data_IF_661106793708
#
_entry.id   IF_661106793708
#
_cell.length_a   1.000
_cell.length_b   1.000
_cell.length_c   1.000
_cell.angle_alpha   90.00
_cell.angle_beta   90.00
_cell.angle_gamma   90.00
#
_symmetry.space_group_name_H-M   'P 1'
#
loop_
_entity.id
_entity.type
_entity.pdbx_description
1 polymer ?
#
# COMPACT_ATOMS: atom_id res chain seq x y z
N UNK A 1 -19.44 -9.84 -6.43
CA UNK A 1 -19.44 -8.54 -6.39
C UNK A 1 -17.95 -7.62 -6.33
N UNK A 2 -17.62 -6.80 -7.24
CA UNK A 2 -16.18 -6.28 -7.42
C UNK A 2 -15.92 -5.27 -5.88
N UNK A 3 -14.75 -5.79 -5.75
CA UNK A 3 -14.54 -4.66 -4.79
C UNK A 3 -13.69 -3.38 -4.96
N UNK A 4 -14.32 -1.97 -4.21
CA UNK A 4 -13.48 -0.62 -4.44
C UNK A 4 -12.87 0.16 -3.07
N UNK A 5 -12.47 0.78 -3.31
CA UNK A 5 -12.35 1.79 -1.98
C UNK A 5 -13.44 2.15 -1.16
N UNK A 6 -14.79 2.18 -2.04
CA UNK A 6 -15.87 2.45 -1.18
C UNK A 6 -15.95 1.02 -0.24
N UNK A 7 -15.96 0.01 -0.78
CA UNK A 7 -16.07 -1.31 -0.11
C UNK A 7 -15.45 -1.34 1.30
N UNK A 8 -14.05 -0.92 1.06
CA UNK A 8 -12.95 -0.98 2.19
C UNK A 8 -13.49 -0.44 3.09
N UNK A 9 -13.92 1.14 3.17
CA UNK A 9 -14.41 1.90 4.11
C UNK A 9 -15.84 1.13 4.44
N UNK A 10 -16.96 0.95 3.67
CA UNK A 10 -17.69 0.40 4.68
C UNK A 10 -17.26 -1.07 5.16
N UNK A 11 -16.46 -2.32 4.50
CA UNK A 11 -15.93 -3.24 5.96
C UNK A 11 -15.36 -2.84 6.90
N UNK A 12 -14.47 -1.78 7.14
CA UNK A 12 -13.85 -1.37 8.56
C UNK A 12 -15.46 -0.68 9.07
N UNK A 13 -16.58 -0.09 8.39
CA UNK A 13 -17.76 0.19 9.18
C UNK A 13 -18.08 -0.72 10.04
N UNK A 14 -18.49 -2.21 8.99
CA UNK A 14 -19.08 -2.72 9.29
C UNK A 14 -18.47 -4.33 10.30
N UNK A 15 -17.27 -3.66 11.24
CA UNK A 15 -16.21 -4.42 11.24
C UNK A 15 -15.93 -5.25 10.72
N UNK A 16 -15.64 -5.89 9.44
CA UNK A 16 -15.75 -7.14 8.67
C UNK A 16 -14.31 -7.08 8.20
N UNK A 17 -13.16 -8.10 8.50
CA UNK A 17 -12.12 -8.15 8.17
C UNK A 17 -11.91 -7.84 6.56
N UNK A 18 -10.51 -7.19 6.44
CA UNK A 18 -10.22 -7.25 4.73
C UNK A 18 -8.84 -8.65 4.54
N UNK A 19 -8.67 -8.95 3.63
CA UNK A 19 -7.91 -9.37 2.83
C UNK A 19 -7.05 -8.90 1.59
N UNK A 20 -5.60 -8.75 1.85
CA UNK A 20 -4.75 -8.46 0.79
C UNK A 20 -4.21 -9.82 0.56
N UNK A 21 -3.16 -9.87 -0.89
CA UNK A 21 -2.77 -11.18 -1.09
C UNK A 21 -1.94 -9.90 -2.36
N UNK A 22 -0.32 -10.32 -2.41
CA UNK A 22 0.15 -10.02 -3.62
C UNK A 22 0.00 -10.68 -4.64
N UNK A 23 0.40 -10.34 -5.66
CA UNK A 23 0.31 -11.58 -7.08
C UNK A 23 1.35 -10.36 -8.30
N UNK A 24 1.86 -11.47 -9.19
CA UNK A 24 2.83 -10.49 -10.21
C UNK A 24 2.81 -10.79 -11.47
N UNK A 25 1.43 -11.54 -11.51
CA UNK A 25 1.33 -12.07 -12.87
C UNK A 25 0.24 -12.49 -13.32
N UNK A 26 -0.47 -12.89 -14.23
CA UNK A 26 -1.80 -13.12 -14.84
C UNK A 26 -2.61 -14.49 -14.02
N UNK A 27 -2.12 -15.59 -14.01
CA UNK A 27 -2.50 -16.68 -13.68
C UNK A 27 -2.44 -16.75 -12.14
N UNK A 28 -1.53 -16.30 -11.48
CA UNK A 28 -1.38 -15.94 -9.96
C UNK A 28 -2.89 -15.46 -9.65
N UNK A 29 -2.77 -14.06 -10.49
CA UNK A 29 -3.85 -13.30 -9.95
C UNK A 29 -5.03 -13.82 -10.08
N UNK A 30 -5.48 -14.08 -11.42
CA UNK A 30 -6.59 -15.07 -11.50
C UNK A 30 -7.18 -15.96 -10.89
N UNK A 31 -5.65 -16.93 -10.13
CA UNK A 31 -6.41 -17.95 -8.83
C UNK A 31 -6.69 -17.26 -7.85
N UNK A 32 -5.66 -16.18 -7.45
CA UNK A 32 -6.37 -15.40 -5.99
C UNK A 32 -7.92 -14.76 -6.25
N UNK A 33 -8.22 -14.02 -7.15
CA UNK A 33 -9.33 -13.60 -7.16
C UNK A 33 -10.59 -14.32 -7.25
N UNK A 34 -10.03 -15.46 -7.94
CA UNK A 34 -11.25 -17.13 -7.24
C UNK A 34 -11.48 -17.28 -6.26
N UNK A 35 -10.44 -16.90 -5.52
CA UNK A 35 -10.90 -17.27 -3.58
C UNK A 35 -11.68 -16.04 -3.12
N UNK A 36 -11.49 -15.04 -3.19
CA UNK A 36 -12.77 -14.08 -2.73
C UNK A 36 -12.26 -13.48 -2.14
N UNK A 37 -10.94 -12.85 -2.33
CA UNK A 37 -9.79 -11.83 -1.31
C UNK A 37 -10.56 -10.39 -2.29
N UNK A 38 -10.26 -9.61 -0.71
CA UNK A 38 -10.77 -8.30 -1.41
C UNK A 38 -9.89 -7.29 -2.49
N UNK A 39 -8.37 -7.37 -1.90
CA UNK A 39 -7.85 -7.08 -2.90
C UNK A 39 -6.12 -7.58 -2.95
N UNK A 40 -5.88 -7.23 -4.10
CA UNK A 40 -4.55 -7.42 -4.81
C UNK A 40 -3.56 -6.65 -4.81
N UNK A 41 -2.49 -6.81 -4.17
CA UNK A 41 -1.47 -6.14 -4.74
C UNK A 41 -0.24 -6.38 -5.46
N UNK A 42 -0.20 -5.36 -6.19
CA UNK A 42 0.99 -5.52 -7.28
C UNK A 42 2.25 -4.66 -6.23
N UNK A 43 2.77 -5.35 -5.40
CA UNK A 43 4.43 -4.79 -4.95
C UNK A 43 5.28 -4.76 -5.28
N UNK A 44 6.05 -3.53 -5.49
CA UNK A 44 7.69 -3.45 -5.53
C UNK A 44 8.58 -4.93 -4.93
N UNK A 45 8.10 -5.39 -3.98
CA UNK A 45 8.95 -7.33 -3.92
C UNK A 45 8.90 -7.91 -4.87
N UNK A 46 8.19 -7.49 -6.04
CA UNK A 46 8.68 -7.91 -7.24
C UNK A 46 10.15 -8.05 -7.40
N UNK A 47 10.97 -6.78 -7.23
CA UNK A 47 12.13 -6.90 -7.70
C UNK A 47 12.84 -7.99 -6.82
N UNK A 48 12.69 -8.64 -5.68
CA UNK A 48 12.92 -9.66 -4.93
C UNK A 48 12.78 -11.05 -5.49
N UNK A 49 10.93 -11.71 -5.49
CA UNK A 49 10.77 -12.55 -5.99
C UNK A 49 10.63 -12.69 -7.16
N UNK A 50 10.71 -11.88 -7.76
CA UNK A 50 10.36 -12.17 -9.41
C UNK A 50 11.64 -11.62 -10.23
N UNK A 51 11.74 -11.06 -10.15
CA UNK A 51 13.22 -10.20 -10.81
C UNK A 51 14.78 -10.97 -10.26
N UNK A 52 14.72 -11.36 -8.79
CA UNK A 52 15.77 -11.76 -8.04
C UNK A 52 16.89 -10.52 -7.46
N UNK A 53 16.43 -9.69 -7.63
CA UNK A 53 17.53 -8.09 -6.52
C UNK A 53 17.09 -8.67 -5.07
N UNK A 54 18.32 -7.94 -4.70
CA UNK A 54 18.61 -8.02 -3.20
C UNK A 54 17.83 -7.02 -2.33
N UNK A 55 17.12 -5.79 -3.16
CA UNK A 55 16.33 -5.11 -2.27
C UNK A 55 15.04 -4.55 -3.55
N UNK A 56 13.84 -3.68 -3.46
CA UNK A 56 13.44 -2.96 -3.74
C UNK A 56 13.54 -1.40 -4.57
N UNK A 57 14.90 -1.19 -4.47
CA UNK A 57 15.38 0.44 -5.03
C UNK A 57 15.58 -0.07 -6.45
N UNK A 58 15.99 -0.86 -6.93
CA UNK A 58 16.29 -1.01 -8.47
C UNK A 58 14.87 -1.16 -9.13
N UNK A 59 14.03 -1.70 -8.64
CA UNK A 59 12.79 -1.68 -9.46
C UNK A 59 12.01 -0.51 -9.66
N UNK A 60 11.55 -0.58 -11.34
CA UNK A 60 11.26 0.74 -11.88
C UNK A 60 10.08 1.03 -12.12
N UNK A 61 9.27 1.96 -13.09
CA UNK A 61 7.97 2.33 -13.22
C UNK A 61 7.46 1.11 -14.21
N UNK A 62 8.49 0.82 -15.37
CA UNK A 62 8.26 0.08 -16.38
C UNK A 62 8.22 -1.52 -15.61
N UNK A 63 8.91 -1.58 -14.89
CA UNK A 63 8.44 -3.26 -13.98
C UNK A 63 7.40 -3.42 -13.43
N UNK A 64 6.73 -2.45 -13.07
CA UNK A 64 5.27 -2.13 -11.86
C UNK A 64 4.27 -2.20 -13.36
N UNK A 65 4.55 -1.06 -14.43
CA UNK A 65 3.60 -1.35 -15.03
C UNK A 65 3.62 -2.69 -16.09
N UNK A 66 4.60 -3.24 -16.30
CA UNK A 66 4.77 -4.65 -16.88
C UNK A 66 3.76 -5.79 -16.14
N UNK A 67 3.92 -5.97 -14.77
CA UNK A 67 3.55 -6.75 -13.67
C UNK A 67 2.14 -6.17 -13.57
N UNK A 68 1.58 -5.35 -13.31
CA UNK A 68 0.38 -4.31 -12.73
C UNK A 68 -0.65 -5.09 -14.08
N UNK A 69 -0.32 -4.54 -15.19
CA UNK A 69 -0.99 -4.78 -16.88
C UNK A 69 -1.50 -6.34 -16.76
N UNK A 70 -0.34 -7.59 -16.19
CA UNK A 70 -0.65 -9.13 -16.37
C UNK A 70 -1.86 -9.23 -14.89
N UNK A 71 -1.38 -8.24 -13.84
CA UNK A 71 -2.25 -9.07 -12.98
C UNK A 71 -3.99 -8.13 -13.00
N UNK A 72 -3.95 -7.15 -13.66
CA UNK A 72 -5.43 -6.26 -13.83
C UNK A 72 -6.12 -7.04 -14.21
N UNK A 73 -5.45 -7.62 -15.74
CA UNK A 73 -6.20 -8.46 -16.77
C UNK A 73 -6.51 -10.04 -16.18
N UNK A 74 -5.89 -10.42 -14.72
CA UNK A 74 -6.17 -12.07 -14.28
C UNK A 74 -7.82 -11.15 -12.89
N UNK A 75 -6.91 -9.99 -12.34
CA UNK A 75 -8.28 -9.55 -11.18
C UNK A 75 -9.57 -9.42 -11.91
N UNK A 76 -10.92 -10.03 -11.52
CA UNK A 76 -11.97 -9.73 -12.21
C UNK A 76 -13.29 -8.81 -10.56
N UNK A 77 -12.39 -9.14 -10.13
CA UNK A 77 -13.44 -8.80 -8.27
C UNK A 77 -12.53 -8.12 -7.23
N UNK A 78 -11.15 -8.80 -6.98
CA UNK A 78 -10.48 -7.77 -6.39
C UNK A 78 -10.21 -6.16 -6.52
N UNK A 79 -9.63 -5.22 -5.51
CA UNK A 79 -9.14 -4.28 -5.79
C UNK A 79 -7.77 -4.41 -5.86
N UNK A 80 -7.54 -4.03 -7.67
CA UNK A 80 -6.06 -4.13 -7.46
C UNK A 80 -5.15 -2.55 -7.20
N UNK A 81 -4.42 -2.78 -6.34
CA UNK A 81 -3.58 -1.83 -5.94
C UNK A 81 -1.84 -2.00 -6.92
N UNK A 82 -1.22 -0.52 -6.95
CA UNK A 82 0.20 -0.82 -7.56
C UNK A 82 0.92 -0.08 -6.71
N UNK A 83 2.09 -0.95 -6.30
CA UNK A 83 3.20 -0.21 -5.67
C UNK A 83 4.36 1.13 -6.54
N UNK A 84 3.77 2.54 -6.22
CA UNK A 84 4.42 3.40 -6.61
C UNK A 84 6.08 2.86 -6.39
N UNK A 85 7.32 2.44 -7.21
CA UNK A 85 8.73 2.32 -7.05
C UNK A 85 9.61 3.40 -6.28
N UNK A 86 10.37 2.96 -5.59
CA UNK A 86 11.87 4.09 -5.12
C UNK A 86 11.85 5.04 -5.94
N UNK A 87 11.87 6.66 -5.68
CA UNK A 87 12.18 7.45 -6.36
C UNK A 87 11.37 7.94 -7.88
N UNK A 88 10.01 7.30 -7.62
CA UNK A 88 8.83 7.76 -8.66
C UNK A 88 7.63 8.86 -7.60
N UNK A 89 7.91 8.92 -6.56
CA UNK A 89 7.57 10.39 -6.27
C UNK A 89 8.00 10.97 -5.11
N UNK A 90 9.22 10.64 -4.53
CA UNK A 90 9.93 11.44 -3.55
C UNK A 90 10.11 12.59 -4.27
N UNK A 91 10.64 12.58 -5.52
CA UNK A 91 11.47 14.15 -6.36
C UNK A 91 10.86 14.81 -6.18
N UNK A 92 9.66 14.78 -6.61
CA UNK A 92 8.53 15.96 -6.65
C UNK A 92 7.02 16.08 -6.27
N UNK A 93 6.01 17.15 -5.93
CA UNK A 93 4.55 16.05 -6.29
C UNK A 93 4.51 15.92 -7.94
N UNK A 94 4.32 16.95 -8.71
CA UNK A 94 4.50 16.57 -10.10
C UNK A 94 4.22 15.60 -10.58
N UNK A 95 5.63 15.11 -9.96
CA UNK A 95 6.30 13.77 -10.65
C UNK A 95 5.15 12.80 -10.19
N UNK A 96 5.11 12.70 -8.95
CA UNK A 96 4.13 11.56 -8.16
C UNK A 96 3.03 11.48 -8.63
N UNK A 97 1.94 12.69 -8.97
CA UNK A 97 1.20 12.12 -9.55
C UNK A 97 1.28 12.18 -10.93
N UNK A 98 2.20 12.35 -11.77
CA UNK A 98 2.27 11.90 -13.52
C UNK A 98 2.81 10.37 -13.34
N UNK A 99 3.26 9.77 -12.14
CA UNK A 99 3.94 8.28 -12.22
C UNK A 99 2.51 7.68 -11.64
N UNK A 100 1.69 8.40 -10.48
CA UNK A 100 0.51 7.42 -10.31
C UNK A 100 -0.29 7.33 -11.56
N UNK A 101 -0.49 8.74 -12.28
CA UNK A 101 -1.25 8.44 -13.33
C UNK A 101 -1.09 7.56 -14.70
N UNK A 102 0.16 7.27 -14.33
CA UNK A 102 0.95 6.05 -15.82
C UNK A 102 0.48 5.23 -14.86
N UNK A 103 0.51 4.26 -14.00
CA UNK A 103 -0.04 3.44 -13.45
C UNK A 103 -1.59 3.09 -13.55
N UNK A 104 -2.03 3.92 -13.25
CA UNK A 104 -3.48 3.98 -13.02
C UNK A 104 -3.82 3.76 -14.73
N UNK A 105 -3.68 4.90 -15.64
CA UNK A 105 -3.96 4.63 -17.39
C UNK A 105 -3.47 3.52 -17.90
N UNK A 106 -1.66 2.71 -18.07
CA UNK A 106 -1.29 1.66 -18.29
C UNK A 106 -1.93 0.87 -18.17
N UNK A 107 -2.06 0.47 -16.55
CA UNK A 107 -2.44 -0.65 -16.18
C UNK A 107 -3.79 -0.73 -15.70
N UNK A 108 -4.91 -0.19 -15.45
CA UNK A 108 -5.82 -0.07 -15.10
C UNK A 108 -6.18 -0.66 -13.49
N UNK A 109 -5.30 -0.18 -12.81
CA UNK A 109 -5.33 -0.69 -11.22
C UNK A 109 -6.60 0.14 -10.92
N UNK A 110 -6.94 0.04 -9.87
CA UNK A 110 -8.04 0.82 -9.25
C UNK A 110 -7.29 2.13 -7.91
N UNK A 111 -5.95 1.52 -8.07
CA UNK A 111 -5.34 2.69 -6.51
C UNK A 111 -4.12 2.72 -6.81
N UNK A 112 -3.09 3.19 -6.19
CA UNK A 112 -1.58 3.13 -6.04
C UNK A 112 -1.00 3.10 -4.82
N UNK A 113 -0.17 2.31 -4.11
CA UNK A 113 0.62 2.53 -3.17
C UNK A 113 1.83 3.29 -3.21
N UNK A 114 1.84 3.71 -1.79
CA UNK A 114 3.62 4.89 -1.76
C UNK A 114 3.85 4.46 0.20
N UNK A 115 4.99 4.95 -0.21
CA UNK A 115 5.75 4.65 1.45
C UNK A 115 5.84 5.95 2.53
N UNK A 116 5.61 6.09 3.75
CA UNK A 116 5.88 7.06 4.21
C UNK A 116 4.66 7.93 4.65
N UNK A 117 5.13 8.62 6.22
CA UNK A 117 4.14 9.70 6.51
C UNK A 117 3.99 11.03 5.94
N UNK A 118 4.45 11.50 7.18
CA UNK A 118 4.09 13.11 7.01
C UNK A 118 4.54 13.86 5.61
N UNK A 119 6.04 13.37 5.47
CA UNK A 119 6.53 13.74 4.44
C UNK A 119 6.27 13.76 3.14
N UNK A 120 5.51 12.64 2.63
CA UNK A 120 4.48 12.48 1.61
C UNK A 120 3.24 12.75 1.55
N UNK A 121 2.61 13.31 2.53
CA UNK A 121 1.20 13.93 2.47
C UNK A 121 0.83 14.92 1.21
N UNK A 122 1.87 16.13 1.07
CA UNK A 122 1.50 16.92 -0.47
C UNK A 122 1.44 16.08 -1.32
N UNK A 123 1.84 14.91 -1.80
CA UNK A 123 1.97 13.53 -3.19
C UNK A 123 0.71 13.53 -2.81
N UNK A 124 0.27 12.93 -1.64
CA UNK A 124 -0.92 11.68 -1.49
C UNK A 124 -2.32 12.89 -1.52
N UNK A 125 -1.83 14.09 -1.01
CA UNK A 125 -3.78 15.31 -1.56
C UNK A 125 -3.81 15.52 -2.78
N UNK A 126 -2.71 15.97 -3.77
CA UNK A 126 -2.92 16.12 -5.09
C UNK A 126 -3.11 15.01 -5.39
N UNK A 127 -2.59 13.51 -5.56
CA UNK A 127 -3.02 12.57 -6.17
C UNK A 127 -4.39 12.42 -5.94
N UNK A 128 -5.14 12.26 -4.65
CA UNK A 128 -6.46 11.96 -4.21
C UNK A 128 -7.31 13.52 -4.92
N UNK A 129 -6.55 14.28 -4.84
CA UNK A 129 -7.59 15.43 -5.20
C UNK A 129 -7.90 15.27 -6.96
N UNK A 130 -6.72 14.61 -7.87
CA UNK A 130 -7.09 13.92 -9.26
C UNK A 130 -7.71 13.04 -9.43
N UNK A 131 -8.39 12.57 -8.41
CA UNK A 131 -9.05 11.24 -8.69
C UNK A 131 -8.49 9.96 -8.60
N UNK A 132 -6.90 9.57 -7.94
CA UNK A 132 -6.40 8.78 -7.75
C UNK A 132 -6.68 8.15 -6.68
N UNK A 133 -7.40 7.05 -5.79
CA UNK A 133 -7.02 6.83 -4.75
C UNK A 133 -5.77 5.84 -4.06
N UNK A 134 -5.36 6.41 -2.84
CA UNK A 134 -3.91 6.42 -2.51
C UNK A 134 -3.89 5.22 -1.01
N UNK A 135 -3.01 4.60 -1.31
CA UNK A 135 -2.70 3.26 0.26
C UNK A 135 -1.47 3.96 0.58
N UNK A 136 -1.34 3.80 1.58
CA UNK A 136 -0.11 4.03 2.16
C UNK A 136 0.52 3.00 2.77
N UNK A 137 1.73 2.97 3.21
CA UNK A 137 2.38 1.95 3.74
C UNK A 137 3.51 2.33 5.44
N UNK A 138 3.21 2.01 6.14
CA UNK A 138 3.72 2.75 7.51
C UNK A 138 4.54 1.83 8.42
N UNK A 139 5.44 1.53 9.22
CA UNK A 139 6.12 0.63 9.81
C UNK A 139 7.72 0.54 8.72
N UNK A 140 7.38 -0.72 9.11
CA UNK A 140 8.74 -1.40 8.04
C UNK A 140 8.45 -0.77 6.10
N UNK A 141 9.52 0.02 6.13
CA UNK A 141 9.16 0.35 4.41
C UNK A 141 10.23 -0.05 3.89
N UNK A 142 10.17 -0.93 3.02
CA UNK A 142 10.87 -1.75 2.19
C UNK A 142 11.93 -0.82 1.46
N UNK A 143 11.44 0.34 0.72
CA UNK A 143 12.28 1.29 -0.15
C UNK A 143 12.86 2.01 1.15
N UNK A 144 13.07 2.46 2.59
CA UNK A 144 13.93 2.40 3.69
C UNK A 144 14.86 1.73 3.89
N UNK A 145 15.06 0.47 3.75
CA UNK A 145 16.15 -0.30 4.11
C UNK A 145 16.93 -0.05 4.20
N UNK A 146 18.50 0.67 3.25
CA UNK A 146 19.83 0.94 3.60
C UNK A 146 19.52 2.13 4.96
N UNK A 147 18.36 2.70 5.23
CA UNK A 147 18.04 3.72 6.51
C UNK A 147 17.91 2.85 6.94
N UNK A 148 17.43 1.70 7.40
CA UNK A 148 17.18 1.24 8.53
C UNK A 148 18.08 -0.08 8.67
N UNK A 149 18.88 0.20 8.22
CA UNK A 149 19.77 -0.84 7.94
C UNK A 149 19.62 -2.29 8.80
N UNK A 150 18.12 -2.60 7.67
CA UNK A 150 17.83 -4.25 7.10
C UNK A 150 16.32 -4.53 7.83
N UNK A 151 16.05 -5.66 7.78
CA UNK A 151 14.57 -6.10 8.30
C UNK A 151 14.63 -6.13 10.04
N UNK A 152 13.95 -4.96 10.36
CA UNK A 152 13.77 -5.03 11.74
C UNK A 152 12.41 -4.43 12.37
N UNK A 153 11.76 -5.26 13.11
CA UNK A 153 10.08 -4.08 14.11
C UNK A 153 10.85 -3.14 14.03
N UNK A 154 9.97 -1.95 13.92
CA UNK A 154 9.93 -0.44 13.96
C UNK A 154 8.73 -0.20 15.40
N UNK A 155 9.02 0.94 15.47
CA UNK A 155 8.03 1.79 16.68
C UNK A 155 8.18 1.20 17.80
N UNK A 156 8.87 0.70 17.88
CA UNK A 156 9.75 -0.29 19.43
C UNK A 156 9.70 0.96 20.67
N UNK A 157 10.16 2.44 20.40
CA UNK A 157 10.17 3.32 21.34
C UNK A 157 9.31 4.11 21.32
N UNK A 158 9.01 5.11 22.24
CA UNK A 158 7.95 5.41 22.52
C UNK A 158 7.63 6.57 22.09
N UNK A 159 9.12 7.58 21.52
CA UNK A 159 9.04 8.06 20.20
C UNK A 159 8.70 8.17 19.05
N UNK A 160 9.05 6.77 18.47
CA UNK A 160 8.80 6.21 17.46
C UNK A 160 7.16 5.42 17.25
N UNK A 161 6.82 5.08 18.61
CA UNK A 161 5.39 4.81 18.63
C UNK A 161 4.38 6.16 18.09
N UNK A 162 4.71 7.02 18.68
CA UNK A 162 3.82 8.41 19.16
C UNK A 162 4.02 8.85 17.40
N UNK A 163 5.69 8.89 17.12
CA UNK A 163 5.56 9.23 15.32
C UNK A 163 4.70 8.62 14.40
N UNK A 164 4.64 7.03 14.51
CA UNK A 164 3.93 6.29 13.43
C UNK A 164 2.19 6.81 14.14
N UNK A 165 1.90 7.21 14.97
CA UNK A 165 0.60 7.34 15.25
C UNK A 165 0.20 8.76 14.78
N UNK A 166 1.26 10.03 14.66
CA UNK A 166 0.37 11.16 13.94
C UNK A 166 1.01 10.79 12.83
N UNK A 167 1.42 10.09 11.83
CA UNK A 167 1.97 9.67 10.44
C UNK A 167 0.72 9.10 10.08
N UNK A 168 0.06 8.58 10.85
CA UNK A 168 -0.93 7.58 10.50
C UNK A 168 -2.13 8.55 10.38
N UNK A 169 -2.37 9.16 10.85
CA UNK A 169 -3.65 10.58 11.09
C UNK A 169 -3.46 11.65 9.93
N UNK A 170 -2.03 12.33 9.37
CA UNK A 170 -1.58 12.69 8.56
C UNK A 170 -2.20 12.45 7.50
N UNK A 171 -1.61 11.06 7.17
CA UNK A 171 -1.70 10.17 6.00
C UNK A 171 -3.54 10.52 5.75
N UNK A 172 -4.17 9.89 6.69
CA UNK A 172 -5.60 9.65 6.96
C UNK A 172 -5.79 11.53 6.21
N UNK A 173 -5.93 12.08 7.00
CA UNK A 173 -6.10 13.67 6.52
C UNK A 173 -5.74 14.11 5.56
N UNK A 174 -4.48 13.69 5.20
CA UNK A 174 -4.04 13.99 3.49
C UNK A 174 -5.11 13.05 2.19
N UNK A 175 -5.93 12.25 2.63
CA UNK A 175 -6.70 11.35 2.12
C UNK A 175 -6.78 9.58 1.72
N UNK A 176 -5.94 9.37 2.00
CA UNK A 176 -5.43 8.11 2.16
C UNK A 176 -6.80 7.49 2.26
N UNK A 177 -7.04 6.37 1.43
CA UNK A 177 -8.49 5.20 1.37
C UNK A 177 -7.78 4.31 2.40
N UNK A 178 -6.77 3.80 2.96
CA UNK A 178 -6.28 2.72 3.50
C UNK A 178 -4.83 2.50 3.71
N UNK A 179 -4.40 1.89 5.27
CA UNK A 179 -3.23 2.15 5.85
C UNK A 179 -2.41 0.86 6.01
N UNK A 180 -1.19 0.24 5.19
CA UNK A 180 -0.47 -1.17 5.34
C UNK A 180 0.20 -0.55 6.84
N UNK A 181 0.09 -1.72 7.68
CA UNK A 181 1.30 -1.33 8.94
C UNK A 181 2.24 -2.27 9.04
N UNK A 182 3.35 -2.69 8.44
CA UNK A 182 4.16 -3.58 8.54
C UNK A 182 5.31 -3.98 9.50
N UNK A 183 5.70 -4.39 10.26
CA UNK A 183 6.06 -5.07 10.95
C UNK A 183 6.18 -4.15 12.42
N UNK A 184 5.52 -4.22 13.10
CA UNK A 184 5.41 -2.87 14.29
C UNK A 184 4.49 -4.19 15.45
N UNK A 185 5.06 -3.43 17.05
CA UNK A 185 4.03 -4.24 17.99
C UNK A 185 2.95 -4.44 17.56
N UNK A 186 2.31 -5.54 18.20
CA UNK A 186 1.10 -5.59 17.78
C UNK A 186 -0.28 -4.58 18.26
N UNK A 187 -0.09 -4.35 19.81
CA UNK A 187 -0.46 -3.26 20.66
C UNK A 187 -0.63 -1.81 20.00
N UNK A 188 0.55 -1.15 19.63
CA UNK A 188 0.39 -0.42 18.78
C UNK A 188 -0.53 -0.28 17.46
N UNK A 189 -0.04 -1.52 16.63
CA UNK A 189 -1.39 -1.70 15.78
C UNK A 189 -2.45 -1.91 16.02
N UNK A 190 -3.05 -1.70 17.05
CA UNK A 190 -4.32 -2.10 17.57
C UNK A 190 -4.60 -0.58 18.00
N UNK A 191 -4.14 0.21 18.51
CA UNK A 191 -4.32 1.98 18.83
C UNK A 191 -4.18 2.49 17.40
N UNK A 192 -3.29 2.20 16.54
CA UNK A 192 -3.84 3.07 15.32
C UNK A 192 -4.83 2.09 14.46
N UNK A 193 -5.19 1.06 14.48
CA UNK A 193 -6.80 0.96 13.57
C UNK A 193 -7.53 1.51 14.80
N UNK A 194 -7.78 1.68 15.95
CA UNK A 194 -8.65 2.70 16.52
C UNK A 194 -8.98 3.74 16.37
N UNK A 195 -7.90 4.25 16.41
CA UNK A 195 -7.67 6.02 15.80
C UNK A 195 -7.52 5.98 14.84
N UNK A 196 -8.01 5.62 13.50
CA UNK A 196 -7.87 5.86 12.41
C UNK A 196 -9.39 5.64 11.43
N UNK A 197 -10.55 6.06 10.64
CA UNK A 197 -11.46 6.39 10.19
C UNK A 197 -11.18 4.94 8.68
N UNK A 198 -10.02 4.85 8.13
CA UNK A 198 -9.89 4.37 6.86
C UNK A 198 -9.02 2.92 7.54
N UNK A 199 -9.57 1.88 6.65
CA UNK A 199 -9.22 0.45 7.09
C UNK A 199 -7.69 0.17 7.22
N UNK A 200 -6.97 -0.53 8.30
CA UNK A 200 -5.42 -0.75 8.56
C UNK A 200 -5.48 -2.55 7.76
N UNK A 201 -4.30 -2.49 7.13
CA UNK A 201 -3.93 -3.81 6.79
C UNK A 201 -2.79 -3.89 7.23
N UNK A 202 -2.69 -5.40 8.30
CA UNK A 202 -1.44 -5.31 8.84
C UNK A 202 -0.33 -6.87 8.28
N UNK A 203 0.76 -6.75 8.10
CA UNK A 203 1.53 -7.70 8.27
C UNK A 203 2.82 -7.33 8.94
N UNK A 204 3.12 -8.80 9.57
CA UNK A 204 3.87 -8.98 10.72
C UNK A 204 3.23 -7.44 11.99
N UNK A 205 2.28 -7.51 11.84
CA UNK A 205 1.14 -6.42 12.92
C UNK A 205 0.36 -6.82 14.27
N UNK A 206 0.60 -8.00 13.71
CA UNK A 206 -0.80 -9.14 15.01
C UNK A 206 -1.93 -9.08 14.14
N UNK A 207 -3.15 -9.44 14.86
CA UNK A 207 -4.35 -9.59 14.19
C UNK A 207 -5.34 -8.58 14.89
N UNK A 208 -4.95 -7.97 15.27
CA UNK A 208 -5.94 -6.48 15.66
C UNK A 208 -6.30 -5.33 14.56
N UNK A 209 -5.66 -5.51 13.65
CA UNK A 209 -6.28 -4.43 12.59
C UNK A 209 -7.23 -4.75 11.45
N UNK A 210 -7.45 -3.88 10.51
CA UNK A 210 -9.18 -4.48 9.67
C UNK A 210 -8.68 -5.58 8.80
N UNK A 211 -7.72 -5.67 8.27
CA UNK A 211 -7.34 -7.10 7.70
C UNK A 211 -6.13 -7.50 7.84
#
# INVERSE_FOLDING_TARGET
>A
MKNTVLSFQKAKADGKKLTMLTAYDYSTAKLIDSTGVNSILVGDSLGNVMLGYDDTISVTMEDMIHHGKAVCRGAKNALVIVDMPFMSYQVSVEKAVENAGRLMKETHCQAVKLEGGKSVCPQIKTMVEAGIPVCVHLGLTPQHINAFGGFKVQAKTEIAAKQLLEDAKAVQEAGAFAVVLEAIPAKLAQLVTKQLNIPTIGIGAGNQTDG
#
